data_IF_858721473371
#
_entry.id   IF_858721473371
#
_cell.length_a   1.000
_cell.length_b   1.000
_cell.length_c   1.000
_cell.angle_alpha   90.00
_cell.angle_beta   90.00
_cell.angle_gamma   90.00
#
_symmetry.space_group_name_H-M   'P 1'
#
loop_
_entity.id
_entity.type
_entity.pdbx_description
1 polymer ?
#
# COMPACT_ATOMS: atom_id res chain seq x y z
N UNK A 1 -21.75 16.64 -8.55
CA UNK A 1 -21.96 17.41 -7.56
C UNK A 1 -20.92 17.19 -6.42
N UNK A 2 -21.27 17.81 -5.38
CA UNK A 2 -20.25 17.75 -4.30
C UNK A 2 -19.86 16.57 -3.96
N UNK A 3 -21.25 15.54 -3.66
CA UNK A 3 -21.29 14.58 -3.05
C UNK A 3 -19.88 13.70 -4.37
N UNK A 4 -19.85 13.38 -5.29
CA UNK A 4 -19.17 12.95 -6.30
C UNK A 4 -17.92 13.34 -6.28
N UNK A 5 -17.46 14.65 -6.04
CA UNK A 5 -16.07 14.77 -6.08
C UNK A 5 -15.42 14.03 -4.42
N UNK A 6 -16.44 14.09 -3.62
CA UNK A 6 -15.81 13.91 -2.32
C UNK A 6 -15.53 12.23 -2.36
N UNK A 7 -16.88 11.67 -3.16
CA UNK A 7 -16.73 10.16 -3.31
C UNK A 7 -15.25 10.10 -4.15
N UNK A 8 -14.76 10.88 -5.33
CA UNK A 8 -13.56 10.73 -5.93
C UNK A 8 -12.06 10.92 -5.30
N UNK A 9 -12.22 11.96 -3.83
CA UNK A 9 -11.08 12.21 -3.27
C UNK A 9 -11.03 11.15 -2.33
N UNK A 10 -12.29 10.40 -1.82
CA UNK A 10 -11.48 9.35 -0.97
C UNK A 10 -11.38 7.83 -1.60
N UNK A 11 -11.66 7.96 -2.67
CA UNK A 11 -11.63 6.82 -3.63
C UNK A 11 -9.48 7.00 -3.77
N UNK A 12 -9.13 7.97 -4.44
CA UNK A 12 -7.73 8.24 -4.32
C UNK A 12 -7.16 7.74 -3.24
N UNK A 13 -7.56 8.83 -2.20
CA UNK A 13 -7.11 8.22 -1.04
C UNK A 13 -6.64 6.92 -0.83
N UNK A 14 -7.90 6.07 -0.87
CA UNK A 14 -8.04 5.13 -0.39
C UNK A 14 -6.67 4.06 -1.15
N UNK A 15 -6.70 4.18 -2.46
CA UNK A 15 -5.97 3.63 -3.61
C UNK A 15 -4.51 3.91 -3.68
N UNK A 16 -4.38 5.21 -2.94
CA UNK A 16 -2.57 5.56 -2.45
C UNK A 16 -2.35 4.66 -1.37
N UNK A 17 -3.31 4.79 -0.35
CA UNK A 17 -2.74 4.45 1.19
C UNK A 17 -3.05 2.86 0.40
N UNK A 18 -3.52 1.70 -0.10
CA UNK A 18 -3.54 0.63 -0.72
C UNK A 18 -2.36 -0.13 -1.40
N UNK A 19 -1.86 0.93 -1.93
CA UNK A 19 -0.57 0.99 -2.44
C UNK A 19 0.86 1.05 -1.64
N UNK A 20 0.58 1.67 -0.83
CA UNK A 20 1.86 1.91 0.20
C UNK A 20 1.79 0.62 0.81
N UNK A 21 0.96 0.12 1.57
CA UNK A 21 0.25 -1.09 2.11
C UNK A 21 1.14 -2.08 1.68
N UNK A 22 0.49 -2.28 0.17
CA UNK A 22 1.13 -3.35 -0.71
C UNK A 22 2.22 -2.92 -0.71
N UNK A 23 3.10 -2.00 -0.92
CA UNK A 23 4.64 -1.93 -0.43
C UNK A 23 5.52 -2.28 0.17
N UNK A 24 4.69 -1.84 1.59
CA UNK A 24 5.57 -2.03 2.73
C UNK A 24 5.18 -3.66 3.36
N UNK A 25 4.08 -4.45 2.86
CA UNK A 25 4.31 -5.57 2.93
C UNK A 25 5.45 -6.31 2.16
N UNK A 26 5.50 -6.28 1.03
CA UNK A 26 6.68 -6.56 0.26
C UNK A 26 7.81 -6.71 0.47
N UNK A 27 7.85 -4.92 1.32
CA UNK A 27 9.20 -4.82 1.52
C UNK A 27 10.11 -5.63 2.98
N UNK A 28 8.71 -5.87 3.88
CA UNK A 28 8.75 -6.64 4.68
C UNK A 28 8.71 -8.56 4.56
N UNK A 29 8.87 -9.01 3.32
CA UNK A 29 8.85 -10.18 3.01
C UNK A 29 10.03 -10.56 2.40
N UNK A 30 10.65 -9.27 1.57
CA UNK A 30 12.08 -9.37 0.96
C UNK A 30 12.70 -9.12 2.28
N UNK A 31 12.56 -8.72 3.47
CA UNK A 31 13.92 -8.59 4.25
C UNK A 31 13.70 -9.57 4.94
N UNK A 32 12.85 -10.41 5.40
CA UNK A 32 12.42 -12.16 5.98
C UNK A 32 13.37 -13.32 4.95
N UNK A 33 12.74 -12.73 3.34
CA UNK A 33 13.80 -13.88 2.53
C UNK A 33 15.56 -13.90 2.34
N UNK A 34 15.49 -12.60 2.61
CA UNK A 34 17.15 -11.88 2.62
C UNK A 34 17.79 -12.31 3.84
N UNK A 35 17.35 -12.68 5.00
CA UNK A 35 17.38 -12.94 6.11
C UNK A 35 17.79 -14.48 6.16
N UNK A 36 16.61 -14.97 5.89
CA UNK A 36 16.66 -16.56 5.82
C UNK A 36 17.40 -17.29 4.50
N UNK A 37 18.20 -16.71 3.32
CA UNK A 37 19.15 -16.75 2.68
C UNK A 37 20.52 -16.38 3.22
N UNK A 38 20.81 -15.78 4.49
CA UNK A 38 21.94 -15.97 5.34
C UNK A 38 22.24 -16.95 6.53
N UNK A 39 21.25 -17.11 6.70
CA UNK A 39 21.24 -18.60 7.51
C UNK A 39 21.54 -20.09 7.12
#
# INVERSE_FOLDING_TARGET
SVTNATREMVKEWLDQNLALIAKEVINEALDKLSKNARS
#
